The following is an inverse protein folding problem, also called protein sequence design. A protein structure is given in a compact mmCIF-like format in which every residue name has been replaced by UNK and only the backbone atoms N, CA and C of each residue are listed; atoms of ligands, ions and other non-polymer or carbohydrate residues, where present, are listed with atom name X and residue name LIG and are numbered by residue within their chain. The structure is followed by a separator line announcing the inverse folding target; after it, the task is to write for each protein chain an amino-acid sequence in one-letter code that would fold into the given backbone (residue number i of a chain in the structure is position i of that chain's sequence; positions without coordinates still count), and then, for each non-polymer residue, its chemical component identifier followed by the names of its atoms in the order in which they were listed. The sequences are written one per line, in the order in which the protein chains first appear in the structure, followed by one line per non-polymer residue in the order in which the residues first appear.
data_IF_540657185133
#
_entry.id   IF_540657185133
#
_cell.length_a   1.000
_cell.length_b   1.000
_cell.length_c   1.000
_cell.angle_alpha   90.00
_cell.angle_beta   90.00
_cell.angle_gamma   90.00
#
_symmetry.space_group_name_H-M   'P 1'
#
loop_
_entity.id
_entity.type
_entity.pdbx_description
1 polymer ?
#
# COMPACT_ATOMS: atom_id res chain seq x y z
N UNK A 1 -23.06 -2.39 39.17
CA UNK A 1 -21.43 -2.13 38.43
C UNK A 1 -20.54 -3.27 38.16
N UNK A 2 -21.04 -4.24 38.08
CA UNK A 2 -20.20 -6.12 37.56
C UNK A 2 -20.60 -5.96 35.65
N UNK A 3 -21.30 -5.21 35.34
CA UNK A 3 -21.42 -4.87 33.70
C UNK A 3 -20.42 -4.14 32.98
N UNK A 4 -20.36 -3.22 33.47
CA UNK A 4 -19.48 -2.37 33.06
C UNK A 4 -18.00 -2.86 32.95
N UNK A 5 -17.42 -3.61 33.82
CA UNK A 5 -16.12 -3.83 34.12
C UNK A 5 -15.97 -5.18 33.23
N UNK A 6 -17.06 -5.68 32.75
CA UNK A 6 -16.88 -7.00 31.86
C UNK A 6 -16.46 -6.30 30.34
N UNK A 7 -17.48 -4.85 30.18
CA UNK A 7 -17.48 -4.64 29.01
C UNK A 7 -15.80 -4.01 28.63
N UNK A 8 -14.83 -3.25 29.39
CA UNK A 8 -14.18 -2.96 29.84
C UNK A 8 -12.98 -4.04 29.83
N UNK A 9 -12.92 -5.24 30.23
CA UNK A 9 -11.84 -6.12 29.87
C UNK A 9 -12.04 -6.33 28.94
N UNK A 10 -13.02 -6.90 27.69
CA UNK A 10 -13.64 -7.53 26.70
C UNK A 10 -12.93 -6.58 25.10
N UNK A 11 -13.11 -4.53 25.81
CA UNK A 11 -12.68 -4.07 25.00
C UNK A 11 -11.21 -4.16 25.04
N UNK A 12 -10.74 -4.55 26.03
CA UNK A 12 -8.98 -4.52 26.04
C UNK A 12 -8.37 -5.58 25.26
N UNK A 13 -8.71 -7.10 25.08
CA UNK A 13 -8.66 -7.93 24.93
C UNK A 13 -8.48 -8.13 23.55
N UNK A 14 -9.53 -7.41 22.72
CA UNK A 14 -9.51 -7.76 21.43
C UNK A 14 -9.23 -6.15 20.74
N UNK A 15 -8.56 -5.34 21.75
CA UNK A 15 -7.33 -4.43 21.39
C UNK A 15 -6.03 -5.11 20.93
N UNK A 16 -5.52 -5.64 21.90
CA UNK A 16 -4.08 -6.55 22.45
C UNK A 16 -4.08 -7.47 20.88
N UNK A 17 -5.06 -8.79 21.06
CA UNK A 17 -5.03 -9.10 19.63
C UNK A 17 -5.07 -8.75 18.13
N UNK A 18 -5.82 -7.53 17.92
CA UNK A 18 -5.49 -6.88 16.86
C UNK A 18 -4.53 -6.36 16.41
N UNK A 19 -3.66 -5.67 17.61
CA UNK A 19 -2.37 -5.33 17.78
C UNK A 19 -1.29 -6.52 17.48
N UNK A 20 -1.39 -7.36 17.51
CA UNK A 20 -0.89 -8.51 17.57
C UNK A 20 -1.00 -9.41 15.92
N UNK A 21 -2.55 -9.50 15.67
CA UNK A 21 -2.57 -10.10 13.89
C UNK A 21 -2.08 -8.84 12.88
N UNK A 22 -2.29 -7.39 13.62
CA UNK A 22 -1.25 -6.71 12.36
C UNK A 22 0.29 -6.77 12.27
N UNK A 23 0.96 -7.12 13.33
CA UNK A 23 2.42 -7.68 13.53
C UNK A 23 2.74 -8.49 12.85
N UNK A 24 1.91 -9.68 13.49
CA UNK A 24 2.64 -10.79 12.43
C UNK A 24 1.80 -11.16 11.43
N UNK A 25 1.45 -10.43 10.30
CA UNK A 25 0.77 -10.13 9.16
C UNK A 25 1.73 -9.45 8.47
N UNK A 26 2.30 -8.79 8.81
CA UNK A 26 3.23 -7.80 8.23
C UNK A 26 4.34 -7.99 7.59
N UNK A 27 4.45 -8.33 6.11
CA UNK A 27 5.70 -9.03 5.12
C UNK A 27 6.19 -8.31 4.08
N UNK A 28 5.90 -6.46 4.35
CA UNK A 28 6.88 -5.57 3.60
C UNK A 28 6.99 -4.43 4.61
N UNK A 29 7.97 -3.45 5.17
CA UNK A 29 7.78 -2.38 5.83
C UNK A 29 9.34 -1.58 5.55
N UNK A 30 8.89 -0.09 4.57
CA UNK A 30 9.84 0.11 4.76
C UNK A 30 10.00 1.98 5.25
N UNK A 31 10.64 1.99 6.13
CA UNK A 31 10.47 3.87 6.70
C UNK A 31 11.47 4.44 5.92
N UNK A 32 12.37 4.44 5.27
CA UNK A 32 13.51 5.28 4.45
C UNK A 32 14.51 6.00 5.66
N UNK A 33 14.03 5.65 7.05
CA UNK A 33 14.54 6.53 8.01
C UNK A 33 16.39 5.62 7.78
N UNK A 34 17.04 6.92 8.52
CA UNK A 34 18.49 6.78 8.49
C UNK A 34 19.12 5.62 9.53
N UNK A 35 20.21 4.76 8.00
CA UNK A 35 20.42 3.30 8.83
C UNK A 35 19.22 2.24 7.74
N UNK A 36 18.51 2.50 7.76
CA UNK A 36 17.49 1.83 7.14
C UNK A 36 16.81 2.06 6.03
N UNK A 37 17.18 3.17 5.36
CA UNK A 37 17.15 3.78 3.89
C UNK A 37 16.70 3.13 2.63
N UNK A 38 17.22 1.81 2.52
CA UNK A 38 16.67 0.90 1.30
C UNK A 38 16.10 -0.39 1.69
N UNK A 39 16.03 -0.98 3.16
CA UNK A 39 15.51 -1.87 4.06
C UNK A 39 14.01 -1.95 3.87
N UNK A 40 13.82 -3.28 3.65
CA UNK A 40 12.66 -4.19 4.14
C UNK A 40 13.15 -4.29 5.36
N UNK A 41 12.43 -3.93 6.84
CA UNK A 41 12.12 -4.27 7.89
C UNK A 41 11.69 -5.54 8.42
N UNK A 42 11.22 -5.91 7.28
CA UNK A 42 10.70 -7.67 7.47
C UNK A 42 11.66 -8.64 6.71
N UNK A 43 12.31 -7.94 6.37
CA UNK A 43 13.68 -9.09 5.60
C UNK A 43 13.10 -9.44 4.70
N UNK A 44 11.73 -10.13 3.97
CA UNK A 44 11.00 -10.71 2.98
C UNK A 44 11.28 -10.35 1.46
N UNK A 45 11.66 -8.69 1.27
CA UNK A 45 12.19 -7.82 0.53
C UNK A 45 13.50 -7.82 0.18
N UNK A 46 14.04 -7.03 -1.05
CA UNK A 46 15.34 -7.36 -1.16
C UNK A 46 15.91 -5.32 -1.13
N UNK A 47 16.88 -5.15 -0.72
CA UNK A 47 17.13 -4.00 -0.55
C UNK A 47 16.51 -2.78 -1.88
N UNK A 48 15.78 -1.71 -1.61
CA UNK A 48 15.28 -1.01 -3.30
C UNK A 48 16.85 -0.29 -3.81
N UNK A 49 16.38 -0.60 -5.19
CA UNK A 49 17.11 0.25 -5.84
C UNK A 49 16.54 1.60 -6.50
N UNK A 50 17.24 2.13 -6.48
CA UNK A 50 16.73 3.53 -6.66
C UNK A 50 16.90 4.38 -8.19
N UNK A 51 15.95 4.38 -9.02
CA UNK A 51 16.20 4.76 -10.06
C UNK A 51 15.72 6.32 -10.42
N UNK A 52 16.63 6.86 -9.76
CA UNK A 52 16.54 8.43 -9.93
C UNK A 52 15.72 9.19 -8.69
N UNK A 53 15.27 8.04 -8.54
CA UNK A 53 14.06 8.67 -6.74
C UNK A 53 15.40 8.97 -5.85
N UNK A 54 15.13 10.00 -4.91
CA UNK A 54 16.07 10.31 -3.29
C UNK A 54 15.34 9.76 -2.24
N UNK A 55 16.37 9.33 -1.03
CA UNK A 55 16.05 9.54 0.27
C UNK A 55 16.81 10.73 0.41
N UNK A 56 15.94 11.30 1.35
CA UNK A 56 16.16 12.61 2.33
C UNK A 56 15.35 12.65 3.37
N UNK A 57 15.41 13.17 4.35
CA UNK A 57 14.68 13.39 6.06
C UNK A 57 13.96 11.72 5.97
N UNK A 58 14.18 10.76 6.16
CA UNK A 58 13.57 9.79 6.29
C UNK A 58 11.99 10.03 5.43
N UNK A 59 12.42 9.97 4.10
CA UNK A 59 11.42 10.15 3.31
C UNK A 59 12.01 9.55 1.62
N UNK A 60 11.10 8.71 1.00
CA UNK A 60 11.30 8.52 -0.02
C UNK A 60 10.51 9.39 -1.41
N UNK A 61 11.39 10.04 -1.85
CA UNK A 61 11.35 10.97 -3.26
C UNK A 61 10.77 10.72 -4.43
N UNK A 62 9.85 10.45 -4.96
CA UNK A 62 9.45 10.03 -6.24
C UNK A 62 9.02 11.11 -7.03
N UNK A 63 9.38 11.70 -8.00
CA UNK A 63 9.02 12.05 -9.24
C UNK A 63 8.95 12.03 -10.84
N UNK A 64 8.62 12.99 -11.87
CA UNK A 64 8.63 12.84 -13.17
C UNK A 64 9.49 12.20 -13.58
N UNK A 65 11.10 11.71 -13.67
CA UNK A 65 11.92 11.03 -13.36
C UNK A 65 12.75 10.21 -12.43
N UNK A 66 12.00 10.05 -11.52
CA UNK A 66 12.74 9.43 -10.13
C UNK A 66 11.98 8.57 -9.91
N UNK A 67 12.34 7.00 -9.29
CA UNK A 67 11.23 5.89 -8.89
C UNK A 67 12.33 5.21 -8.09
N UNK A 68 11.44 4.19 -7.43
CA UNK A 68 12.16 3.08 -6.99
C UNK A 68 11.61 1.41 -7.00
N UNK A 69 12.09 0.95 -6.85
CA UNK A 69 11.90 -1.16 -6.55
C UNK A 69 12.45 -1.87 -6.01
N UNK A 70 12.04 -2.44 -5.06
CA UNK A 70 12.53 -3.90 -4.30
C UNK A 70 12.01 -5.11 -5.38
N UNK A 71 12.94 -5.73 -6.53
CA UNK A 71 12.83 -6.67 -7.19
C UNK A 71 12.70 -7.88 -6.82
N UNK A 72 12.76 -8.47 -5.74
CA UNK A 72 12.60 -9.53 -5.17
C UNK A 72 12.22 -9.97 -3.77
N UNK A 73 11.37 -10.95 -3.78
CA UNK A 73 10.70 -11.25 -2.40
C UNK A 73 10.81 -12.76 -2.08
N UNK A 74 11.17 -12.74 -1.43
CA UNK A 74 11.18 -14.46 -0.30
C UNK A 74 10.29 -14.67 0.71
N UNK A 75 9.72 -14.15 0.93
CA UNK A 75 8.29 -14.02 2.04
C UNK A 75 7.39 -15.12 1.79
N UNK A 76 6.08 -15.47 2.78
CA UNK A 76 4.65 -16.26 2.63
C UNK A 76 4.09 -15.41 1.26
N UNK A 77 3.17 -16.32 0.65
CA UNK A 77 2.73 -15.71 -0.07
C UNK A 77 1.71 -15.04 0.23
N UNK A 78 1.52 -14.25 -0.65
CA UNK A 78 0.32 -12.91 -0.33
C UNK A 78 -0.74 -13.29 -1.30
N UNK A 79 -2.23 -13.04 -0.44
CA UNK A 79 -2.97 -13.01 -1.51
C UNK A 79 -4.50 -12.32 -0.94
N UNK A 80 -5.32 -12.17 0.30
CA UNK A 80 -5.80 -11.47 1.10
C UNK A 80 -4.68 -10.13 1.19
N UNK A 81 -4.87 -9.20 1.76
CA UNK A 81 -3.81 -8.53 1.76
C UNK A 81 -4.49 -6.83 1.89
N UNK A 82 -3.56 -6.22 2.52
CA UNK A 82 -3.54 -4.40 2.95
C UNK A 82 -2.22 -4.29 2.36
N UNK A 83 -2.27 -3.17 1.35
CA UNK A 83 -1.30 -2.37 1.08
C UNK A 83 -1.37 -0.69 1.44
N UNK A 84 -0.56 -0.33 2.34
CA UNK A 84 -0.38 1.24 3.09
C UNK A 84 0.45 1.85 2.60
N UNK A 85 0.25 3.33 2.75
CA UNK A 85 1.73 4.48 2.39
C UNK A 85 1.35 5.73 3.15
N UNK A 86 2.12 6.12 3.71
CA UNK A 86 2.21 7.66 3.76
C UNK A 86 2.66 8.73 2.88
N UNK A 87 1.75 9.34 2.22
CA UNK A 87 2.15 10.20 1.33
C UNK A 87 1.93 11.54 1.38
N UNK A 88 2.72 12.45 0.75
CA UNK A 88 2.35 13.73 0.34
C UNK A 88 2.78 13.92 -1.12
N UNK A 89 1.72 14.30 -1.77
CA UNK A 89 1.86 15.06 -2.99
C UNK A 89 3.10 15.77 -2.91
N UNK A 90 3.57 16.46 -3.89
CA UNK A 90 4.29 17.90 -4.43
C UNK A 90 3.87 17.76 -5.44
N UNK A 91 3.73 17.68 -6.54
CA UNK A 91 2.45 18.08 -7.57
C UNK A 91 1.17 17.23 -8.17
N UNK A 92 0.09 18.00 -7.82
CA UNK A 92 -0.88 17.23 -8.15
C UNK A 92 -1.50 16.79 -9.69
N UNK A 93 -0.82 17.65 -10.77
CA UNK A 93 -0.81 17.27 -11.95
C UNK A 93 -0.60 16.27 -12.71
N UNK A 94 -0.02 15.71 -11.93
CA UNK A 94 0.93 14.18 -12.41
C UNK A 94 -0.26 13.11 -12.56
N UNK A 95 0.30 12.30 -12.96
CA UNK A 95 -0.69 11.32 -13.49
C UNK A 95 -0.78 9.80 -13.87
N UNK A 96 -0.86 8.76 -12.98
CA UNK A 96 -1.12 7.28 -13.07
C UNK A 96 0.21 6.84 -12.86
N UNK A 97 0.97 7.25 -11.35
CA UNK A 97 2.17 6.64 -10.58
C UNK A 97 1.54 6.48 -9.92
N UNK A 98 2.48 5.30 -8.58
CA UNK A 98 1.80 4.43 -7.29
C UNK A 98 2.44 5.21 -6.41
N UNK A 99 1.56 5.37 -5.30
CA UNK A 99 2.42 5.62 -3.91
C UNK A 99 3.53 4.36 -3.44
N UNK A 100 2.56 2.98 -3.79
CA UNK A 100 3.22 1.79 -3.17
C UNK A 100 2.55 0.75 -4.70
N UNK A 101 2.89 -0.40 -5.24
CA UNK A 101 2.59 -1.01 -6.12
C UNK A 101 3.36 -2.51 -5.52
N UNK A 102 2.83 -3.56 -5.86
CA UNK A 102 2.75 -5.09 -5.62
C UNK A 102 2.58 -5.63 -7.43
N UNK A 103 3.64 -5.83 -7.52
CA UNK A 103 3.43 -6.51 -8.83
C UNK A 103 4.07 -7.95 -9.25
N UNK A 104 3.64 -9.03 -10.43
CA UNK A 104 3.99 -9.89 -10.69
C UNK A 104 5.54 -9.30 -11.91
N UNK A 105 6.47 -10.74 -11.32
CA UNK A 105 7.76 -10.34 -12.29
C UNK A 105 7.37 -11.30 -13.73
N UNK A 106 7.07 -12.40 -13.58
CA UNK A 106 6.39 -13.56 -14.47
C UNK A 106 5.24 -13.02 -15.61
N UNK A 107 4.58 -12.11 -15.34
CA UNK A 107 3.04 -11.65 -16.35
C UNK A 107 2.88 -10.17 -15.79
N UNK A 108 2.32 -9.65 -16.40
CA UNK A 108 1.72 -8.14 -15.99
C UNK A 108 0.52 -8.51 -15.35
N UNK A 109 0.47 -8.43 -13.97
CA UNK A 109 -0.44 -8.68 -13.09
C UNK A 109 0.06 -7.79 -11.66
N UNK A 110 -0.62 -6.88 -11.68
CA UNK A 110 -0.28 -5.83 -9.89
C UNK A 110 -1.50 -5.17 -9.75
N UNK A 111 -0.79 -4.67 -8.16
CA UNK A 111 -2.29 -3.96 -7.69
C UNK A 111 -1.62 -3.09 -6.92
N UNK A 112 -2.12 -1.59 -7.14
CA UNK A 112 -1.39 -0.41 -6.28
C UNK A 112 -2.08 0.73 -5.79
N UNK A 113 -2.09 1.43 -4.98
CA UNK A 113 -2.59 2.44 -4.96
C UNK A 113 -1.56 4.06 -5.29
N UNK A 114 -2.51 3.89 -6.76
CA UNK A 114 -2.45 4.58 -7.73
C UNK A 114 -3.41 6.40 -8.23
N UNK A 115 -2.69 6.90 -7.92
CA UNK A 115 -3.28 8.45 -8.41
C UNK A 115 -3.55 8.90 -10.02
N UNK A 116 -4.75 9.70 -10.15
CA UNK A 116 -4.71 10.17 -11.34
C UNK A 116 -5.01 9.21 -12.37
N UNK A 117 -5.23 7.91 -12.53
CA UNK A 117 -5.12 7.15 -13.13
C UNK A 117 -6.36 7.47 -14.86
N UNK A 118 -7.47 6.67 -13.67
CA UNK A 118 -8.88 6.88 -14.60
C UNK A 118 -9.63 8.18 -14.46
N UNK A 119 -9.31 8.67 -13.13
CA UNK A 119 -10.41 10.17 -12.52
C UNK A 119 -9.16 10.76 -12.52
N UNK A 120 -9.22 12.09 -12.82
CA UNK A 120 -7.80 12.95 -12.67
C UNK A 120 -7.84 13.57 -11.10
N UNK A 121 -6.65 13.11 -10.16
CA UNK A 121 -6.51 13.60 -8.58
C UNK A 121 -6.82 12.97 -7.80
N UNK A 122 -7.47 12.04 -8.42
CA UNK A 122 -7.85 11.07 -7.36
C UNK A 122 -7.06 9.63 -6.89
N UNK A 123 -7.14 9.06 -5.62
CA UNK A 123 -6.78 7.78 -5.54
C UNK A 123 -7.67 6.97 -5.84
N UNK A 124 -7.28 5.39 -6.22
CA UNK A 124 -7.78 4.79 -6.91
C UNK A 124 -6.59 3.61 -6.29
N UNK A 125 -7.42 1.77 -6.44
CA UNK A 125 -6.77 0.77 -6.20
C UNK A 125 -6.59 0.82 -8.00
N UNK A 126 -5.08 1.01 -8.51
CA UNK A 126 -4.67 0.32 -9.90
C UNK A 126 -4.77 -1.25 -10.03
N UNK A 127 -5.05 -2.21 -11.33
CA UNK A 127 -4.65 -3.02 -11.47
C UNK A 127 -4.57 -3.47 -12.88
N UNK A 128 -3.58 -4.68 -13.67
CA UNK A 128 -3.67 -4.86 -14.91
C UNK A 128 -4.90 -4.76 -15.56
N UNK A 129 -5.07 -4.06 -16.49
CA UNK A 129 -5.87 -3.62 -17.30
C UNK A 129 -7.46 -3.33 -17.00
N UNK A 130 -7.65 -3.00 -14.91
CA UNK A 130 -8.50 -2.26 -14.68
C UNK A 130 -9.58 -3.63 -14.24
N UNK A 131 -8.42 -5.00 -14.16
CA UNK A 131 -9.33 -5.77 -13.58
C UNK A 131 -9.61 -6.46 -12.43
N UNK A 132 -9.25 -5.52 -11.62
CA UNK A 132 -9.44 -5.09 -10.33
C UNK A 132 -10.16 -4.04 -9.66
N UNK A 133 -10.21 -2.60 -10.80
CA UNK A 133 -10.70 -1.41 -10.34
C UNK A 133 -11.75 -1.05 -11.01
N UNK A 134 -12.39 -0.48 -10.05
CA UNK A 134 -13.52 0.24 -10.29
C UNK A 134 -13.46 1.98 -9.37
N UNK A 135 -13.64 2.65 -10.25
CA UNK A 135 -13.75 4.09 -9.90
C UNK A 135 -14.20 4.30 -8.43
N UNK A 136 -13.58 4.22 -7.21
CA UNK A 136 -14.07 4.59 -6.05
C UNK A 136 -15.12 5.78 -5.78
N UNK A 137 -16.49 5.26 -4.63
CA UNK A 137 -17.00 6.47 -4.50
C UNK A 137 -17.01 6.45 -3.11
N UNK A 138 -17.60 7.87 -2.36
CA UNK A 138 -17.40 8.68 -2.99
C UNK A 138 -15.76 9.50 -3.87
N UNK A 139 -15.07 8.61 -3.53
CA UNK A 139 -13.26 9.22 -3.92
C UNK A 139 -13.44 9.69 -2.86
N UNK A 140 -11.62 9.97 -3.29
CA UNK A 140 -11.01 10.83 -2.38
C UNK A 140 -9.89 12.01 -3.38
N UNK A 141 -9.65 13.13 -3.65
CA UNK A 141 -8.90 13.85 -4.28
C UNK A 141 -7.66 13.93 -3.33
N UNK A 142 -7.34 14.08 -4.17
CA UNK A 142 -5.37 13.65 -3.76
C UNK A 142 -5.29 15.40 -3.46
N UNK A 143 -4.49 16.02 -2.24
CA UNK A 143 -4.08 17.16 -2.07
C UNK A 143 -2.39 17.17 -1.90
N UNK A 144 -1.81 18.24 -1.58
CA UNK A 144 -0.74 18.29 -0.95
C UNK A 144 -0.38 18.10 0.40
N UNK A 145 -1.51 17.80 1.56
CA UNK A 145 -1.37 17.43 2.29
C UNK A 145 -1.04 16.24 2.96
N UNK A 146 0.23 15.50 3.67
CA UNK A 146 0.53 14.57 4.15
C UNK A 146 -0.77 13.88 4.40
N UNK A 147 -0.64 12.14 4.59
CA UNK A 147 -2.16 11.51 3.81
C UNK A 147 -1.36 9.86 4.32
N UNK A 148 -1.97 9.16 5.20
CA UNK A 148 -2.31 7.50 5.18
C UNK A 148 -3.08 7.09 3.95
N UNK A 149 -2.92 6.27 3.15
CA UNK A 149 -3.60 5.70 1.66
C UNK A 149 -3.42 4.22 2.17
N UNK A 150 -4.71 3.63 2.44
CA UNK A 150 -4.70 2.22 2.67
C UNK A 150 -5.87 1.59 1.63
N UNK A 151 -5.89 0.21 0.92
CA UNK A 151 -6.28 -0.47 0.30
C UNK A 151 -6.46 -2.07 0.84
N UNK A 152 -7.22 -2.02 1.04
CA UNK A 152 -7.58 -3.68 1.52
C UNK A 152 -8.28 -4.85 0.32
N UNK A 153 -7.50 -5.64 -0.04
CA UNK A 153 -8.22 -6.75 -1.24
C UNK A 153 -8.73 -8.25 -0.18
N UNK A 154 -9.83 -8.39 -0.19
CA UNK A 154 -10.65 -9.28 0.93
C UNK A 154 -11.23 -10.65 -0.56
N UNK A 155 -11.14 -11.66 -0.60
CA UNK A 155 -11.54 -12.71 -1.05
C UNK A 155 -12.76 -13.24 -0.63
N UNK A 156 -14.01 -12.53 -1.52
CA UNK A 156 -15.68 -13.29 -1.37
C UNK A 156 -15.97 -14.24 -2.14
N UNK A 157 -15.85 -15.07 -2.07
CA UNK A 157 -16.32 -16.31 -3.07
C UNK A 157 -15.81 -16.26 -4.39
N UNK A 158 -14.38 -15.92 -4.32
CA UNK A 158 -13.84 -15.97 -5.35
C UNK A 158 -13.85 -14.62 -5.84
N UNK A 159 -14.67 -13.31 -5.75
CA UNK A 159 -14.60 -12.17 -6.24
C UNK A 159 -13.24 -11.15 -5.12
N UNK A 160 -12.87 -10.06 -5.42
CA UNK A 160 -12.10 -9.38 -4.61
C UNK A 160 -13.01 -8.40 -4.32
N UNK A 161 -13.26 -8.25 -3.27
CA UNK A 161 -13.62 -7.01 -2.31
C UNK A 161 -12.73 -5.97 -1.86
N UNK A 162 -12.41 -4.81 -2.84
CA UNK A 162 -11.64 -3.98 -2.22
C UNK A 162 -12.88 -2.75 -1.76
N UNK A 163 -11.45 -2.18 -0.70
CA UNK A 163 -11.87 -0.74 0.36
C UNK A 163 -10.59 -0.14 -0.03
N UNK A 164 -10.74 1.31 0.19
CA UNK A 164 -9.91 2.29 0.11
C UNK A 164 -10.24 3.44 1.36
N UNK A 165 -9.06 3.96 1.78
CA UNK A 165 -9.03 4.19 3.22
C UNK A 165 -8.23 5.30 2.92
N UNK A 166 -8.58 6.76 3.63
CA UNK A 166 -7.79 7.97 3.60
C UNK A 166 -7.64 8.02 5.09
N UNK A 167 -6.59 8.00 5.72
CA UNK A 167 -6.22 8.26 7.21
C UNK A 167 -7.71 7.17 8.37
N UNK A 168 -7.24 6.01 7.84
CA UNK A 168 -8.42 5.11 8.43
C UNK A 168 -9.96 5.14 7.64
N UNK A 169 -10.37 6.32 7.67
CA UNK A 169 -11.90 6.59 6.59
C UNK A 169 -11.91 6.05 4.93
N UNK A 170 -13.11 5.09 5.16
CA UNK A 170 -13.67 5.04 4.04
C UNK A 170 -13.77 5.63 2.95
N UNK A 171 -12.90 5.67 1.91
CA UNK A 171 -13.74 6.67 0.82
C UNK A 171 -13.78 5.83 -0.55
N UNK A 172 -13.98 4.53 -0.89
CA UNK A 172 -14.19 3.91 -1.86
C UNK A 172 -14.48 2.34 -1.03
N UNK A 173 -15.51 1.81 -1.67
CA UNK A 173 -15.77 -0.69 -2.03
C UNK A 173 -16.24 -0.64 -3.48
N UNK A 174 -16.01 -1.47 -3.47
CA UNK A 174 -16.61 -2.22 -4.33
C UNK A 174 -15.53 -3.80 -4.53
N UNK A 175 -16.79 -4.64 -5.13
CA UNK A 175 -16.24 -6.35 -5.29
C UNK A 175 -16.29 -6.61 -6.91
N UNK A 176 -15.06 -6.50 -7.81
CA UNK A 176 -14.88 -6.96 -9.31
C UNK A 176 -13.16 -8.00 -9.42
N UNK A 177 -13.55 -8.36 -10.22
CA UNK A 177 -12.46 -9.49 -9.98
C UNK A 177 -11.95 -10.37 -9.94
N UNK A 178 -10.89 -11.19 -9.75
CA UNK A 178 -10.14 -12.13 -9.06
C UNK A 178 -9.74 -12.17 -8.00
N UNK A 179 -9.26 -12.79 -6.86
CA UNK A 179 -7.95 -12.25 -6.05
C UNK A 179 -6.62 -12.69 -6.54
N UNK A 180 -5.93 -11.88 -6.74
CA UNK A 180 -4.78 -12.28 -7.05
C UNK A 180 -3.41 -12.66 -6.12
N UNK A 181 -2.56 -13.54 -6.75
CA UNK A 181 -1.47 -14.04 -5.69
C UNK A 181 -0.19 -13.90 -5.84
N UNK A 182 0.58 -13.29 -5.28
CA UNK A 182 2.09 -12.87 -5.24
C UNK A 182 2.63 -14.18 -4.23
N UNK A 183 4.03 -14.44 -5.26
CA UNK A 183 4.80 -15.78 -4.29
C UNK A 183 5.94 -15.70 -4.33
N UNK A 184 6.70 -16.10 -3.42
CA UNK A 184 8.05 -15.85 -3.30
C UNK A 184 8.91 -16.32 -4.85
N UNK A 185 9.66 -15.61 -5.16
CA UNK A 185 10.57 -15.75 -6.85
C UNK A 185 9.44 -15.19 -7.51
N UNK A 186 8.66 -14.34 -7.54
CA UNK A 186 7.46 -13.85 -8.43
C UNK A 186 6.68 -12.67 -8.06
N UNK A 187 6.91 -12.11 -7.29
CA UNK A 187 6.56 -10.44 -6.49
C UNK A 187 8.21 -10.03 -6.62
N UNK A 188 7.60 -8.42 -6.69
CA UNK A 188 8.16 -7.02 -6.99
C UNK A 188 7.25 -6.48 -6.55
N UNK A 189 7.96 -4.80 -5.79
CA UNK A 189 7.25 -3.83 -5.19
C UNK A 189 8.27 -2.63 -6.53
N UNK A 190 7.19 -1.20 -6.31
CA UNK A 190 7.57 -0.27 -6.81
C UNK A 190 7.06 0.97 -6.16
N UNK A 191 7.80 2.15 -5.79
CA UNK A 191 7.45 3.57 -6.22
C UNK A 191 7.59 4.27 -6.71
N UNK A 192 6.49 5.46 -7.06
CA UNK A 192 7.11 6.21 -8.38
C UNK A 192 6.24 6.52 -9.56
N UNK A 193 6.45 4.83 -10.37
CA UNK A 193 6.05 4.21 -11.24
C UNK A 193 4.65 3.46 -11.12
N UNK A 194 3.79 3.12 -12.22
CA UNK A 194 2.41 2.52 -12.00
C UNK A 194 2.88 0.86 -11.51
N UNK A 195 3.66 0.69 -12.28
CA UNK A 195 4.16 -0.94 -12.54
C UNK A 195 5.21 -0.76 -13.56
N UNK A 196 5.35 -2.04 -13.50
CA UNK A 196 6.90 -2.21 -14.64
C UNK A 196 7.69 -3.43 -14.64
N UNK A 197 9.07 -3.24 -15.25
CA UNK A 197 10.65 -4.00 -14.88
C UNK A 197 10.92 -3.18 -14.05
N UNK A 198 12.31 -3.55 -13.64
CA UNK A 198 14.04 -2.93 -13.79
C UNK A 198 14.44 -1.83 -14.19
N UNK A 199 14.19 -2.30 -15.26
CA UNK A 199 14.59 -0.68 -16.46
C UNK A 199 13.07 0.34 -17.20
N UNK A 200 11.90 -0.28 -16.03
CA UNK A 200 11.42 1.28 -15.78
C UNK A 200 10.03 0.65 -16.08
N UNK A 201 8.30 1.66 -16.40
CA UNK A 201 7.26 1.64 -16.99
C UNK A 201 6.56 2.73 -16.84
N UNK A 202 5.06 2.44 -16.78
CA UNK A 202 4.45 3.79 -17.33
C UNK A 202 3.80 4.19 -15.95
N UNK A 203 3.05 5.69 -16.41
CA UNK A 203 2.82 6.66 -15.42
C UNK A 203 4.28 7.08 -13.78
N UNK A 204 3.47 8.00 -13.50
CA UNK A 204 4.45 8.71 -12.45
C UNK A 204 3.76 10.11 -11.32
N UNK A 205 4.16 9.68 -10.19
CA UNK A 205 3.39 10.47 -9.44
C UNK A 205 4.71 11.03 -8.65
N UNK A 206 4.78 12.30 -8.24
CA UNK A 206 5.98 13.21 -7.68
C UNK A 206 4.97 13.28 -6.02
N UNK A 207 5.72 12.78 -5.31
CA UNK A 207 5.82 12.60 -4.13
C UNK A 207 6.82 12.52 -3.00
N UNK A 208 6.32 12.49 -1.50
CA UNK A 208 7.55 12.45 -0.49
C UNK A 208 7.00 11.17 -0.18
N UNK A 209 7.34 9.75 0.08
CA UNK A 209 6.55 8.74 0.88
C UNK A 209 7.65 8.48 2.26
N UNK A 210 6.90 8.58 2.94
CA UNK A 210 7.57 8.67 4.80
C UNK A 210 7.59 7.14 4.97
N UNK A 211 6.51 6.35 4.63
CA UNK A 211 6.48 4.75 4.83
C UNK A 211 5.20 4.14 3.98
N UNK A 212 5.95 2.54 3.65
CA UNK A 212 4.74 1.86 3.21
C UNK A 212 4.84 0.40 4.15
N UNK A 213 3.84 -0.19 4.02
CA UNK A 213 3.36 -1.34 4.06
C UNK A 213 2.71 -2.41 2.86
N UNK A 214 3.31 -3.70 3.48
CA UNK A 214 2.36 -4.85 3.06
C UNK A 214 1.63 -5.94 4.23
N UNK A 215 0.38 -5.87 4.48
CA UNK A 215 -0.20 -6.91 5.27
C UNK A 215 -0.04 -7.97 4.37
N UNK A 216 -0.33 -9.29 4.69
CA UNK A 216 -0.93 -10.63 4.28
C UNK A 216 -2.60 -10.91 4.87
N UNK A 217 -3.03 -9.74 5.76
CA UNK A 217 -4.13 -9.84 6.65
C UNK A 217 -5.15 -8.60 5.77
N UNK A 218 -6.30 -8.85 5.91
CA UNK A 218 -7.06 -7.60 5.49
C UNK A 218 -7.59 -6.79 6.90
N UNK A 219 -6.84 -5.43 6.90
CA UNK A 219 -6.62 -4.74 8.23
C UNK A 219 -8.15 -4.22 8.15
N UNK A 220 -8.47 -3.83 9.72
CA UNK A 220 -9.88 -3.52 9.62
C UNK A 220 -10.02 -1.85 9.89
N UNK A 221 -10.76 -0.82 9.64
CA UNK A 221 -10.79 0.93 9.93
C UNK A 221 -9.86 0.80 11.37
N UNK A 222 -10.13 -0.15 11.98
CA UNK A 222 -9.88 0.52 13.64
C UNK A 222 -8.35 0.46 13.78
N UNK A 223 -7.78 -0.84 12.98
CA UNK A 223 -6.11 -1.20 12.99
C UNK A 223 -5.80 0.01 12.10
N UNK A 224 -6.41 0.44 10.91
CA UNK A 224 -5.68 1.18 10.50
C UNK A 224 -5.27 2.53 10.84
N UNK A 225 -6.40 3.12 11.92
CA UNK A 225 -6.38 4.12 12.77
C UNK A 225 -5.33 4.08 13.36
N UNK A 226 -5.12 3.11 14.19
CA UNK A 226 -3.96 2.51 15.14
C UNK A 226 -2.47 2.68 14.60
N UNK A 227 -2.34 2.74 13.17
CA UNK A 227 -1.07 2.48 12.66
C UNK A 227 -0.46 4.06 13.01
N UNK A 228 1.24 3.59 13.46
CA UNK A 228 1.63 4.91 13.90
C UNK A 228 3.19 4.90 12.25
N UNK A 229 3.64 5.50 12.13
CA UNK A 229 5.26 6.05 11.64
C UNK A 229 5.90 5.38 12.26
N UNK A 230 6.88 4.84 11.76
CA UNK A 230 8.30 4.29 12.60
C UNK A 230 9.20 5.22 12.40
N UNK A 231 9.11 6.24 13.02
CA UNK A 231 10.42 7.31 12.55
C UNK A 231 11.30 6.80 14.19
#
# INVERSE_FOLDING_TARGET
MKYLLLCLLSAIACTHACDDIAKSSLVGHWTFEEGKKLKDLTGNFADILLKGARIENGKLIVHRQGWAVSPKYTGPTISEKTLVSWVRLTDTRVRAGSALTIDKISVDEFDAIVYGEREANRWMSGSSFFRRTTDPRPGYIGSTNPVQIAITYQNMRGSVHVRLYVNGRLFGRYTKGYIAIWSRGDTEVFWGIRHGNTNGGPGRINAEIEESRIYTTVLKPQELVKLRLNK
#
